data_IF_895858409695
#
_entry.id   IF_895858409695
#
_cell.length_a   1.000
_cell.length_b   1.000
_cell.length_c   1.000
_cell.angle_alpha   90.00
_cell.angle_beta   90.00
_cell.angle_gamma   90.00
#
_symmetry.space_group_name_H-M   'P 1'
#
loop_
_entity.id
_entity.type
_entity.pdbx_description
1 polymer ?
#
# COMPACT_ATOMS: atom_id res chain seq x y z
N UNK A 1 11.20 -10.27 -13.72
CA UNK A 1 9.95 -10.82 -13.03
C UNK A 1 10.56 -10.50 -11.77
N UNK A 2 11.98 -10.31 -10.95
CA UNK A 2 12.24 -10.03 -9.51
C UNK A 2 11.58 -8.83 -8.94
N UNK A 3 11.25 -8.00 -8.87
CA UNK A 3 11.34 -6.85 -8.58
C UNK A 3 10.16 -6.27 -8.02
N UNK A 4 9.30 -6.93 -8.41
CA UNK A 4 7.63 -6.96 -7.53
C UNK A 4 7.60 -8.03 -6.33
N UNK A 5 8.15 -8.89 -6.74
CA UNK A 5 7.70 -10.27 -5.48
C UNK A 5 7.81 -9.58 -3.85
N UNK A 6 8.92 -8.70 -3.97
CA UNK A 6 8.61 -8.09 -1.88
C UNK A 6 7.24 -7.48 -2.27
N UNK A 7 6.61 -6.83 -3.09
CA UNK A 7 5.67 -6.12 -2.78
C UNK A 7 4.61 -7.27 -2.52
N UNK A 8 4.46 -8.33 -3.12
CA UNK A 8 3.25 -9.28 -3.18
C UNK A 8 3.86 -9.42 -1.80
N UNK A 9 4.85 -10.01 -1.17
CA UNK A 9 5.20 -10.65 0.44
C UNK A 9 4.87 -9.94 0.95
N UNK A 10 5.41 -8.33 1.09
CA UNK A 10 4.61 -7.38 2.02
C UNK A 10 3.22 -7.42 1.98
N UNK A 11 2.06 -7.35 1.22
CA UNK A 11 1.03 -7.36 0.80
C UNK A 11 0.58 -8.26 1.79
N UNK A 12 0.74 -9.96 1.34
CA UNK A 12 0.34 -10.62 2.49
C UNK A 12 0.54 -11.16 3.46
N UNK A 13 1.97 -10.11 4.51
CA UNK A 13 2.26 -10.02 5.83
C UNK A 13 1.25 -9.42 6.49
N UNK A 14 0.79 -8.16 5.44
CA UNK A 14 0.14 -7.20 5.96
C UNK A 14 -1.57 -7.66 5.67
N UNK A 15 -1.84 -8.21 4.41
CA UNK A 15 -2.94 -8.81 4.65
C UNK A 15 -3.55 -9.97 6.03
N UNK A 16 -2.36 -10.90 6.12
CA UNK A 16 -2.94 -11.97 7.62
C UNK A 16 -2.60 -11.29 8.69
N UNK A 17 -1.73 -10.11 8.82
CA UNK A 17 -2.16 -9.16 10.24
C UNK A 17 -3.64 -8.22 10.26
N UNK A 18 -4.31 -8.32 9.13
CA UNK A 18 -5.70 -7.38 8.94
C UNK A 18 -6.36 -8.74 9.50
N UNK A 19 -6.72 -9.71 8.73
CA UNK A 19 -7.15 -10.91 9.08
C UNK A 19 -6.91 -11.03 10.48
N UNK A 20 -5.84 -11.38 11.11
CA UNK A 20 -6.15 -11.55 12.68
C UNK A 20 -6.47 -10.42 13.20
N UNK A 21 -5.81 -9.58 13.24
CA UNK A 21 -6.96 -8.42 13.97
C UNK A 21 -8.28 -8.46 14.06
N UNK A 22 -8.92 -8.07 13.15
CA UNK A 22 -10.36 -8.83 12.82
C UNK A 22 -10.86 -10.12 13.32
N UNK A 23 -10.13 -11.15 13.44
CA UNK A 23 -10.58 -11.93 13.97
C UNK A 23 -10.24 -12.20 16.00
N UNK A 24 -9.26 -11.54 16.24
CA UNK A 24 -9.42 -11.04 17.69
C UNK A 24 -10.13 -9.80 18.61
N UNK A 25 -10.26 -8.88 17.15
CA UNK A 25 -10.69 -7.54 18.06
C UNK A 25 -11.85 -7.70 18.60
N UNK A 26 -12.80 -8.70 18.49
CA UNK A 26 -14.00 -8.88 19.55
C UNK A 26 -13.80 -10.06 20.29
N UNK A 27 -12.99 -10.47 20.76
CA UNK A 27 -12.54 -11.59 21.76
C UNK A 27 -11.61 -11.10 22.53
N UNK A 28 -10.23 -10.39 21.95
CA UNK A 28 -9.32 -10.13 22.88
C UNK A 28 -8.92 -9.01 22.89
N UNK A 29 -8.96 -8.03 23.62
CA UNK A 29 -9.11 -6.58 23.80
C UNK A 29 -7.70 -5.70 24.59
N UNK A 30 -6.46 -6.53 24.92
CA UNK A 30 -5.41 -6.19 25.32
C UNK A 30 -4.87 -5.98 24.60
N UNK A 31 -4.51 -6.57 23.18
CA UNK A 31 -3.37 -6.29 22.21
C UNK A 31 -3.84 -4.79 21.08
N UNK A 32 -5.14 -4.56 21.49
CA UNK A 32 -5.44 -2.97 20.49
C UNK A 32 -5.81 -1.90 21.30
N UNK A 33 -5.01 -2.17 22.63
CA UNK A 33 -4.43 -0.99 23.57
C UNK A 33 -3.11 -0.51 23.65
N UNK A 34 -2.61 0.92 23.83
CA UNK A 34 -1.42 1.39 23.93
C UNK A 34 -0.57 0.64 25.27
N UNK A 35 0.75 0.36 25.32
CA UNK A 35 1.33 0.14 26.66
C UNK A 35 1.22 1.25 27.77
N UNK A 36 0.94 1.26 28.76
CA UNK A 36 0.40 2.65 29.88
C UNK A 36 -0.76 3.37 29.31
N UNK A 37 -1.50 2.94 28.59
CA UNK A 37 -2.69 3.81 28.36
C UNK A 37 -3.75 3.72 29.47
N UNK A 38 -4.54 5.01 29.82
CA UNK A 38 -5.24 4.59 31.02
C UNK A 38 -6.52 3.73 30.91
N UNK A 39 -7.06 3.17 32.12
CA UNK A 39 -6.34 2.83 33.54
C UNK A 39 -4.82 1.87 32.99
N UNK A 40 -3.78 2.48 33.74
CA UNK A 40 -2.37 1.95 33.50
C UNK A 40 -2.29 0.75 33.60
N UNK A 41 -3.24 0.13 34.87
CA UNK A 41 -2.77 -1.26 35.72
C UNK A 41 -3.17 -2.15 34.80
N UNK A 42 -4.07 -2.16 33.60
CA UNK A 42 -4.99 -3.13 32.94
C UNK A 42 -3.83 -3.59 31.91
N UNK A 43 -2.91 -2.20 31.06
CA UNK A 43 -2.61 -2.47 30.04
C UNK A 43 -0.66 -2.32 30.47
N UNK A 44 -0.51 -3.39 30.96
CA UNK A 44 1.22 -3.85 31.48
C UNK A 44 1.54 -4.73 30.38
N UNK A 45 0.82 -5.35 29.13
CA UNK A 45 1.34 -6.40 28.80
C UNK A 45 2.17 -6.10 27.11
N UNK A 46 3.24 -7.17 27.06
CA UNK A 46 4.54 -7.55 26.03
C UNK A 46 3.84 -7.33 25.15
N UNK A 47 2.67 -7.36 24.57
CA UNK A 47 2.12 -7.88 23.31
C UNK A 47 1.20 -6.29 23.08
N UNK A 48 1.64 -5.22 23.69
CA UNK A 48 1.37 -3.69 23.65
C UNK A 48 2.41 -3.33 23.26
N UNK A 49 3.72 -3.51 23.27
CA UNK A 49 4.92 -3.29 23.01
C UNK A 49 5.44 -3.19 21.86
N UNK A 50 5.95 -2.43 20.79
CA UNK A 50 6.76 -2.65 19.52
C UNK A 50 7.82 -3.28 20.08
N UNK A 51 8.14 -4.47 19.23
CA UNK A 51 7.52 -4.70 17.92
C UNK A 51 6.66 -5.60 17.62
N UNK A 52 6.30 -5.90 19.07
CA UNK A 52 4.72 -7.34 18.92
C UNK A 52 3.69 -6.83 18.16
N UNK A 53 3.76 -5.83 18.97
CA UNK A 53 2.39 -5.15 18.50
C UNK A 53 1.47 -4.89 17.19
N UNK A 54 2.87 -4.66 16.33
CA UNK A 54 2.49 -4.81 14.63
C UNK A 54 1.86 -5.96 14.45
N UNK A 55 0.87 -7.09 15.24
CA UNK A 55 0.99 -8.04 14.63
C UNK A 55 -0.99 -8.13 15.04
N UNK A 56 -1.09 -6.96 15.76
CA UNK A 56 -2.43 -6.29 16.13
C UNK A 56 -3.04 -5.27 15.28
N UNK A 57 -2.03 -4.42 14.68
CA UNK A 57 -2.25 -2.90 14.07
C UNK A 57 -2.93 -3.09 12.62
N UNK A 58 -4.20 -3.54 12.63
CA UNK A 58 -4.71 -3.32 11.39
C UNK A 58 -4.59 -1.86 10.57
N UNK A 59 -4.69 -0.92 11.54
CA UNK A 59 -4.75 0.37 11.04
C UNK A 59 -3.67 0.82 10.09
N UNK A 60 -2.33 0.46 11.18
CA UNK A 60 -1.09 0.74 10.28
C UNK A 60 -0.79 -0.73 9.11
N UNK A 61 -1.44 -1.13 9.03
CA UNK A 61 -1.51 -2.46 7.51
C UNK A 61 -2.36 -1.65 6.74
N UNK A 62 -3.40 -0.90 6.93
CA UNK A 62 -4.22 -0.02 5.52
C UNK A 62 -3.10 1.21 5.42
N UNK A 63 -2.30 1.96 6.64
CA UNK A 63 -1.70 2.56 5.27
C UNK A 63 -0.90 2.42 4.84
N UNK A 64 -0.15 0.59 4.75
CA UNK A 64 0.74 0.45 4.48
C UNK A 64 0.50 -0.08 3.02
N UNK A 65 -0.83 -0.71 2.90
CA UNK A 65 -1.48 -0.23 1.57
C UNK A 65 -1.76 0.42 0.99
N UNK A 66 -1.76 1.54 1.11
CA UNK A 66 -2.28 2.68 0.63
C UNK A 66 -0.49 2.87 -0.41
N UNK A 67 0.09 3.10 0.36
CA UNK A 67 1.61 3.54 -0.23
C UNK A 67 2.37 2.18 -0.91
N UNK A 68 1.93 0.79 -0.61
CA UNK A 68 1.99 -0.11 -1.71
C UNK A 68 0.91 -0.09 -3.15
N UNK A 69 -0.11 0.03 -2.74
CA UNK A 69 -0.84 0.48 -4.46
C UNK A 69 -0.28 1.31 -4.82
N UNK A 70 -0.45 2.56 -4.29
CA UNK A 70 0.12 3.56 -4.80
C UNK A 70 1.24 3.23 -5.94
N UNK A 71 2.70 2.37 -5.16
CA UNK A 71 3.51 2.47 -6.29
C UNK A 71 3.32 1.03 -6.92
N UNK A 72 2.75 -0.18 -6.83
CA UNK A 72 2.27 -1.23 -7.73
C UNK A 72 1.57 -0.62 -8.66
N UNK A 73 0.81 0.12 -8.90
CA UNK A 73 -0.23 0.85 -10.18
C UNK A 73 1.05 1.44 -10.70
N UNK A 74 1.93 2.37 -10.14
CA UNK A 74 2.91 3.50 -10.83
C UNK A 74 3.78 2.70 -11.42
N UNK A 75 4.42 1.82 -11.03
CA UNK A 75 5.55 1.10 -11.62
C UNK A 75 5.23 0.53 -12.56
N UNK A 76 4.09 -0.02 -12.55
CA UNK A 76 3.17 -0.51 -14.41
C UNK A 76 2.75 0.18 -15.52
N UNK A 77 2.23 1.43 -14.85
CA UNK A 77 2.48 2.62 -15.83
C UNK A 77 3.30 3.54 -15.89
N UNK A 78 4.65 3.82 -15.43
CA UNK A 78 5.75 4.16 -15.78
C UNK A 78 6.38 3.69 -16.68
N UNK A 79 6.21 1.89 -16.59
CA UNK A 79 6.94 1.63 -17.90
C UNK A 79 6.57 1.38 -19.20
N UNK A 80 5.41 2.00 -19.22
CA UNK A 80 4.44 2.21 -20.90
C UNK A 80 4.58 3.71 -21.01
N UNK A 81 5.06 4.19 -20.18
CA UNK A 81 4.74 5.96 -19.98
C UNK A 81 5.48 6.56 -21.40
N UNK A 82 6.26 5.59 -22.16
CA UNK A 82 7.15 6.52 -23.32
C UNK A 82 6.60 5.87 -24.74
N UNK A 83 5.28 4.55 -24.14
CA UNK A 83 5.36 4.08 -25.50
C UNK A 83 3.70 4.37 -26.31
N UNK A 84 3.21 4.38 -27.48
CA UNK A 84 2.03 5.00 -28.21
C UNK A 84 0.99 4.58 -27.16
N UNK A 85 1.03 3.04 -27.16
CA UNK A 85 -0.50 2.61 -25.68
C UNK A 85 0.10 2.92 -24.29
N UNK A 86 0.26 4.23 -23.99
CA UNK A 86 0.30 4.51 -22.98
C UNK A 86 -0.97 4.95 -22.00
N UNK A 87 -1.70 6.12 -22.72
CA UNK A 87 -2.70 6.39 -22.84
C UNK A 87 -3.74 4.92 -22.46
N UNK A 88 -3.86 4.05 -23.57
CA UNK A 88 -4.76 3.11 -23.75
C UNK A 88 -4.21 2.14 -22.87
N UNK A 89 -3.18 2.32 -21.77
CA UNK A 89 -3.16 1.13 -20.88
C UNK A 89 -3.80 2.19 -19.67
N UNK A 90 -3.11 3.43 -19.48
CA UNK A 90 -3.80 4.57 -18.29
C UNK A 90 -5.45 4.04 -18.60
N UNK A 91 -6.27 4.45 -19.49
CA UNK A 91 -7.13 3.85 -19.66
C UNK A 91 -8.17 2.58 -19.07
N UNK A 92 -7.78 1.27 -19.55
CA UNK A 92 -8.14 0.40 -19.17
C UNK A 92 -7.89 -0.31 -17.96
N UNK A 93 -6.54 0.68 -17.27
CA UNK A 93 -6.16 0.34 -15.97
C UNK A 93 -7.04 1.22 -14.68
N UNK A 94 -8.03 2.44 -15.33
CA UNK A 94 -8.50 2.93 -14.46
C UNK A 94 -10.36 2.11 -14.54
N UNK A 95 -10.65 2.02 -15.98
CA UNK A 95 -11.81 1.03 -15.99
C UNK A 95 -11.98 -0.20 -15.16
N UNK A 96 -10.78 -1.29 -15.61
CA UNK A 96 -10.52 -2.60 -14.97
C UNK A 96 -10.91 -2.29 -13.17
N UNK A 97 -10.07 -1.54 -12.70
CA UNK A 97 -9.85 -0.98 -11.16
C UNK A 97 -11.00 -0.49 -10.40
N UNK A 98 -12.39 -0.20 -11.44
CA UNK A 98 -14.08 0.17 -11.12
C UNK A 98 -14.54 -1.22 -10.90
N UNK A 99 -14.37 -2.38 -12.07
CA UNK A 99 -14.98 -3.51 -11.67
C UNK A 99 -14.22 -4.19 -10.55
N UNK A 100 -13.09 -4.54 -10.65
CA UNK A 100 -12.42 -5.43 -9.58
C UNK A 100 -12.66 -4.41 -8.31
N UNK A 101 -12.73 -3.50 -7.90
CA UNK A 101 -13.07 -2.94 -6.27
C UNK A 101 -14.30 -3.45 -6.49
N UNK A 102 -14.97 -2.82 -7.30
CA UNK A 102 -16.73 -2.82 -6.51
C UNK A 102 -17.69 -3.85 -6.88
N UNK A 103 -16.97 -4.38 -7.94
CA UNK A 103 -18.02 -6.01 -8.38
C UNK A 103 -18.15 -7.00 -6.42
N UNK A 104 -16.71 -7.19 -6.13
CA UNK A 104 -16.62 -8.11 -4.69
C UNK A 104 -17.48 -7.36 -3.66
N UNK A 105 -17.49 -5.88 -4.22
CA UNK A 105 -17.89 -5.04 -2.67
C UNK A 105 -19.69 -5.36 -2.81
N UNK A 106 -20.74 -5.09 -4.25
CA UNK A 106 -21.36 -5.29 -4.37
C UNK A 106 -22.07 -6.47 -4.36
N UNK A 107 -21.25 -8.08 -4.36
CA UNK A 107 -21.79 -9.09 -4.10
C UNK A 107 -21.44 -9.29 -2.55
N UNK A 108 -20.89 -9.00 -2.03
CA UNK A 108 -20.77 -9.06 -0.43
C UNK A 108 -21.55 -8.09 0.30
N UNK A 109 -21.82 -6.78 -0.17
CA UNK A 109 -23.06 -6.26 0.81
C UNK A 109 -24.45 -6.87 0.06
N UNK A 110 -24.44 -7.34 -1.53
CA UNK A 110 -25.90 -7.59 -1.69
C UNK A 110 -26.21 -9.24 -0.52
N UNK A 111 -25.07 -10.07 -0.26
CA UNK A 111 -25.65 -11.32 0.75
C UNK A 111 -25.32 -11.37 2.62
N UNK A 112 -24.75 -9.72 2.32
CA UNK A 112 -25.19 -9.16 3.68
C UNK A 112 -26.44 -8.82 3.82
N UNK A 113 -26.76 -7.66 3.10
CA UNK A 113 -28.13 -7.50 3.26
C UNK A 113 -29.11 -8.73 3.21
N UNK A 114 -28.69 -9.94 1.82
CA UNK A 114 -29.85 -10.91 2.11
C UNK A 114 -30.18 -11.13 3.26
N UNK A 115 -29.00 -11.51 4.19
CA UNK A 115 -28.65 -12.07 5.05
C UNK A 115 -29.33 -11.65 6.53
N UNK A 116 -29.31 -10.37 6.83
CA UNK A 116 -29.72 -9.62 7.58
C UNK A 116 -31.25 -9.39 7.23
N UNK A 117 -31.85 -9.22 6.08
CA UNK A 117 -33.37 -9.37 5.86
C UNK A 117 -34.13 -10.61 6.67
N UNK A 118 -33.44 -11.92 6.27
CA UNK A 118 -34.23 -12.69 6.89
C UNK A 118 -33.28 -13.37 8.60
N UNK A 119 -32.70 -11.93 9.06
CA UNK A 119 -32.58 -12.13 10.82
C UNK A 119 -31.52 -12.74 11.10
N UNK A 120 -30.37 -13.19 10.18
CA UNK A 120 -29.31 -14.27 10.73
C UNK A 120 -28.33 -13.51 11.06
N UNK A 121 -28.20 -12.27 11.13
CA UNK A 121 -27.15 -11.50 12.09
C UNK A 121 -27.79 -11.72 13.93
N UNK A 122 -26.45 -12.12 14.26
CA UNK A 122 -26.81 -12.18 15.94
C UNK A 122 -25.92 -11.12 16.60
N UNK A 123 -24.83 -10.69 15.64
CA UNK A 123 -23.58 -9.56 16.17
C UNK A 123 -24.47 -8.21 16.52
N UNK A 124 -23.72 -7.85 17.82
CA UNK A 124 -23.95 -6.89 18.04
C UNK A 124 -23.74 -5.35 16.93
N UNK A 125 -24.27 -4.74 16.21
CA UNK A 125 -24.45 -3.70 15.97
C UNK A 125 -24.60 -2.30 16.29
N UNK A 126 -23.96 -1.20 15.72
CA UNK A 126 -23.81 0.43 16.81
C UNK A 126 -25.45 0.38 16.35
N UNK A 127 -26.56 1.01 17.46
CA UNK A 127 -27.67 1.45 17.07
C UNK A 127 -27.86 2.41 16.56
N UNK A 128 -27.08 3.25 16.40
CA UNK A 128 -27.78 4.68 14.90
C UNK A 128 -27.39 4.27 14.09
N UNK A 129 -26.55 3.30 13.69
CA UNK A 129 -26.44 2.66 12.31
C UNK A 129 -27.60 1.51 11.93
N UNK A 130 -27.98 1.12 13.49
CA UNK A 130 -29.72 0.11 13.49
C UNK A 130 -30.64 0.67 12.41
N UNK A 131 -31.03 1.86 13.05
CA UNK A 131 -31.92 3.03 12.55
C UNK A 131 -31.82 3.40 11.29
N UNK A 132 -30.54 3.33 10.79
CA UNK A 132 -30.83 3.94 9.10
C UNK A 132 -31.25 2.20 8.34
N UNK A 133 -31.04 1.12 8.92
CA UNK A 133 -31.58 0.19 8.20
C UNK A 133 -32.42 -0.39 7.88
N UNK A 134 -33.60 -0.56 6.86
CA UNK A 134 -35.07 -1.09 6.96
C UNK A 134 -35.20 -2.49 7.60
N UNK A 135 -35.90 -2.64 8.48
CA UNK A 135 -36.37 -3.48 9.39
C UNK A 135 -36.50 -5.16 9.01
N UNK A 136 -36.02 -6.38 9.29
CA UNK A 136 -35.73 -7.39 9.18
C UNK A 136 -37.27 -8.09 8.86
N UNK A 137 -37.32 -9.12 7.74
CA UNK A 137 -38.75 -9.18 7.30
C UNK A 137 -39.58 -8.13 6.71
N UNK A 138 -38.91 -6.87 6.35
CA UNK A 138 -39.79 -5.97 5.72
C UNK A 138 -39.37 -5.30 4.65
N UNK A 139 -40.26 -5.00 3.75
CA UNK A 139 -40.32 -4.30 2.79
C UNK A 139 -38.94 -4.79 1.50
N UNK A 140 -38.71 -5.17 1.26
CA UNK A 140 -37.61 -6.30 0.42
C UNK A 140 -36.72 -5.22 -0.62
N UNK A 141 -37.79 -4.03 -1.27
CA UNK A 141 -37.70 -3.37 -2.16
C UNK A 141 -36.50 -2.43 -1.61
N UNK A 142 -36.48 -2.20 0.13
CA UNK A 142 -36.00 -1.18 0.69
C UNK A 142 -34.79 -1.34 0.60
N UNK A 143 -34.72 -2.79 1.16
CA UNK A 143 -33.22 -3.31 1.30
C UNK A 143 -32.15 -3.42 -0.26
N UNK A 144 -32.81 -4.00 -1.14
CA UNK A 144 -31.99 -3.15 -2.24
C UNK A 144 -32.23 -1.81 -2.51
N UNK A 145 -32.96 -1.19 -2.20
CA UNK A 145 -32.43 0.47 -2.16
C UNK A 145 -31.65 0.67 -1.51
N UNK A 146 -31.22 0.48 -0.28
CA UNK A 146 -30.20 0.59 0.69
C UNK A 146 -29.12 0.06 0.35
N UNK A 147 -28.93 -1.32 -0.22
CA UNK A 147 -27.71 -1.58 -0.90
C UNK A 147 -27.01 -0.40 -2.39
N UNK A 148 -28.02 -0.51 -3.19
CA UNK A 148 -27.63 0.92 -4.40
C UNK A 148 -27.73 2.14 -3.55
N UNK A 149 -27.98 2.62 -2.79
CA UNK A 149 -27.13 3.86 -1.84
C UNK A 149 -26.17 3.55 -1.27
N UNK A 150 -26.15 2.53 -0.45
CA UNK A 150 -24.50 2.16 -0.46
C UNK A 150 -23.01 2.27 -0.83
N UNK A 151 -23.73 1.61 -2.45
CA UNK A 151 -22.66 1.63 -3.57
C UNK A 151 -22.64 2.96 -4.27
N UNK A 152 -24.10 3.73 -4.20
CA UNK A 152 -23.44 5.06 -5.11
C UNK A 152 -22.76 6.13 -3.97
N UNK A 153 -22.94 5.75 -2.39
CA UNK A 153 -21.78 6.77 -1.36
C UNK A 153 -20.34 6.19 -1.29
N UNK A 154 -20.49 4.87 -1.63
CA UNK A 154 -19.10 4.11 -1.85
C UNK A 154 -18.56 4.47 -3.26
N UNK A 155 -19.05 4.88 -3.92
CA UNK A 155 -18.49 4.90 -5.50
C UNK A 155 -18.12 6.91 -5.31
N UNK A 156 -18.87 7.59 -4.12
CA UNK A 156 -18.42 9.02 -4.67
C UNK A 156 -16.82 9.24 -4.02
N UNK A 157 -16.21 9.06 -4.97
CA UNK A 157 -14.74 9.82 -4.50
C UNK A 157 -14.81 11.14 -3.77
N UNK A 158 -15.82 12.30 -4.33
CA UNK A 158 -15.44 13.71 -4.03
C UNK A 158 -16.30 14.09 -2.72
N UNK A 159 -17.57 13.34 -2.34
CA UNK A 159 -17.81 13.48 -1.00
C UNK A 159 -18.02 12.15 -0.40
N UNK A 160 -16.84 11.78 -0.12
CA UNK A 160 -17.00 10.74 0.66
C UNK A 160 -17.98 10.74 1.63
N UNK A 161 -18.78 9.79 2.10
CA UNK A 161 -19.54 9.85 3.40
C UNK A 161 -19.33 8.26 3.89
N UNK A 162 -19.17 8.26 5.05
CA UNK A 162 -19.37 6.87 5.64
C UNK A 162 -20.34 6.64 5.98
N UNK A 163 -21.94 6.11 5.99
CA UNK A 163 -22.82 6.13 6.71
C UNK A 163 -23.05 4.38 7.58
N UNK A 164 -21.71 3.76 7.76
CA UNK A 164 -21.72 2.47 8.35
C UNK A 164 -22.34 1.70 7.40
N UNK A 165 -21.87 0.41 7.40
CA UNK A 165 -21.80 -0.69 6.67
C UNK A 165 -22.33 -2.37 7.75
N UNK A 166 -23.06 -2.93 7.13
CA UNK A 166 -23.06 -4.40 7.32
C UNK A 166 -21.70 -4.80 7.21
N UNK A 167 -21.12 -4.71 6.31
CA UNK A 167 -19.60 -5.44 6.18
C UNK A 167 -18.27 -3.94 6.42
N UNK A 168 -18.95 -3.57 8.04
CA UNK A 168 -17.91 -2.80 8.23
C UNK A 168 -16.27 -2.18 7.61
N UNK A 169 -15.49 -3.60 7.45
CA UNK A 169 -14.45 -3.50 6.85
C UNK A 169 -14.05 -2.74 5.49
N UNK A 170 -15.25 -2.73 4.68
CA UNK A 170 -15.05 -2.30 3.26
C UNK A 170 -15.15 -0.72 2.95
N UNK A 171 -14.76 -0.03 4.38
CA UNK A 171 -14.79 1.30 4.20
C UNK A 171 -13.20 2.28 3.40
N UNK A 172 -12.03 0.65 3.50
CA UNK A 172 -11.35 0.93 3.08
C UNK A 172 -11.15 1.24 1.05
N UNK A 173 -12.42 0.81 0.12
CA UNK A 173 -11.91 0.39 -0.67
C UNK A 173 -12.42 1.11 -1.41
N UNK A 174 -13.66 2.47 -1.03
CA UNK A 174 -13.15 4.07 -1.47
C UNK A 174 -12.33 4.51 -1.34
N UNK A 175 -11.61 4.77 -1.03
CA UNK A 175 -10.28 4.98 -0.25
C UNK A 175 -9.52 4.59 -1.10
N UNK A 176 -9.09 3.34 -1.42
CA UNK A 176 -8.21 2.88 -2.04
C UNK A 176 -8.18 3.27 -3.99
N UNK A 177 -9.61 3.38 -3.70
CA UNK A 177 -10.21 3.94 -5.75
C UNK A 177 -9.83 5.46 -5.76
N UNK A 178 -10.20 6.25 -4.59
CA UNK A 178 -10.03 7.91 -4.72
C UNK A 178 -8.05 7.61 -4.92
N UNK A 179 -7.63 6.87 -3.82
CA UNK A 179 -6.07 7.48 -3.90
C UNK A 179 -5.32 7.06 -5.58
N UNK A 180 -6.05 5.66 -6.50
CA UNK A 180 -5.90 5.17 -7.39
C UNK A 180 -5.90 6.17 -8.36
N UNK A 181 -7.58 7.07 -8.30
CA UNK A 181 -7.69 8.14 -9.00
C UNK A 181 -7.01 8.97 -9.10
N UNK A 182 -6.00 10.05 -8.28
CA UNK A 182 -4.84 10.97 -8.14
C UNK A 182 -3.78 10.25 -8.46
N UNK A 183 -3.48 9.15 -8.42
CA UNK A 183 -2.29 8.70 -9.17
C UNK A 183 -2.59 8.68 -10.66
N UNK A 184 -3.72 7.97 -11.20
CA UNK A 184 -3.84 8.35 -12.82
C UNK A 184 -3.72 9.74 -13.11
N UNK A 185 -4.27 10.17 -12.39
CA UNK A 185 -4.40 11.80 -12.76
C UNK A 185 -2.65 12.41 -12.59
N UNK A 186 -2.30 12.34 -12.15
CA UNK A 186 -0.90 12.78 -11.63
C UNK A 186 0.33 11.68 -12.95
N UNK A 187 0.18 10.60 -12.92
CA UNK A 187 1.00 10.27 -14.30
C UNK A 187 0.22 10.63 -15.45
N UNK A 188 -0.59 10.60 -15.88
CA UNK A 188 -0.76 11.38 -16.71
C UNK A 188 -0.15 12.77 -16.98
N UNK A 189 -0.73 13.56 -15.80
CA UNK A 189 -0.26 15.18 -15.90
C UNK A 189 1.18 15.50 -15.71
N UNK A 190 1.73 14.50 -15.45
CA UNK A 190 3.27 14.34 -15.39
C UNK A 190 4.17 14.00 -16.02
N UNK A 191 3.36 13.32 -17.43
CA UNK A 191 3.90 12.34 -18.52
C UNK A 191 5.05 13.19 -19.02
N UNK A 192 5.00 14.44 -19.81
CA UNK A 192 5.73 15.30 -20.29
C UNK A 192 6.73 16.07 -19.47
N UNK A 193 6.48 15.71 -18.22
CA UNK A 193 7.76 16.21 -17.02
C UNK A 193 9.23 15.83 -17.02
N UNK A 194 9.74 16.22 -16.80
CA UNK A 194 11.23 15.96 -16.35
C UNK A 194 11.38 15.16 -15.14
N UNK A 195 12.08 14.05 -15.56
CA UNK A 195 12.43 13.39 -13.79
C UNK A 195 12.72 13.80 -12.93
N UNK A 196 13.68 15.11 -13.30
CA UNK A 196 14.29 15.77 -11.97
C UNK A 196 13.27 16.73 -11.33
N UNK A 197 12.13 17.26 -12.14
CA UNK A 197 10.85 17.63 -11.65
C UNK A 197 9.95 17.26 -10.75
N UNK A 198 10.01 15.92 -11.63
CA UNK A 198 8.80 14.89 -10.73
C UNK A 198 9.21 14.35 -9.06
N UNK A 199 10.67 14.24 -9.27
CA UNK A 199 11.36 14.40 -7.79
C UNK A 199 11.19 15.57 -6.53
N UNK A 200 10.52 16.26 -7.44
CA UNK A 200 10.14 17.77 -6.13
C UNK A 200 8.87 17.88 -5.78
N UNK A 201 8.02 17.80 -6.94
CA UNK A 201 7.01 18.29 -6.85
C UNK A 201 6.01 17.05 -6.06
N UNK A 202 5.87 15.89 -6.60
CA UNK A 202 5.75 14.54 -5.98
C UNK A 202 5.50 14.67 -4.53
N UNK A 203 6.67 14.45 -3.61
CA UNK A 203 6.54 14.99 -1.95
C UNK A 203 6.13 15.90 -1.82
N UNK A 204 6.04 17.22 -2.40
CA UNK A 204 5.55 18.81 -2.14
C UNK A 204 3.73 18.11 -1.93
N UNK A 205 3.85 17.85 -3.21
CA UNK A 205 2.16 17.58 -3.16
C UNK A 205 1.76 16.68 -2.28
N UNK A 206 2.75 15.62 -1.98
CA UNK A 206 1.77 14.58 -1.15
C UNK A 206 1.99 15.31 0.75
N UNK A 207 2.95 16.16 1.17
CA UNK A 207 3.12 16.49 2.37
C UNK A 207 2.09 17.42 2.34
N UNK A 208 1.95 18.49 1.53
CA UNK A 208 0.28 19.20 1.10
C UNK A 208 -0.77 18.57 1.50
N UNK A 209 -1.47 17.36 1.09
CA UNK A 209 -2.27 16.73 1.30
C UNK A 209 -1.78 15.81 2.75
N UNK A 210 -1.14 15.69 3.27
CA UNK A 210 -0.78 15.12 4.92
C UNK A 210 -0.44 16.43 5.93
N UNK A 211 -0.35 17.24 5.38
CA UNK A 211 -0.91 18.60 6.23
C UNK A 211 -2.41 18.89 6.40
N UNK A 212 -2.86 18.94 4.86
CA UNK A 212 -4.42 18.87 4.97
C UNK A 212 -5.19 17.44 6.24
N UNK A 213 -4.32 16.34 6.34
CA UNK A 213 -5.21 15.06 7.13
C UNK A 213 -5.57 14.03 5.99
N UNK A 214 -4.98 14.25 4.69
CA UNK A 214 -5.68 13.45 3.75
C UNK A 214 -3.99 12.34 3.89
N UNK A 215 -4.41 11.30 4.68
CA UNK A 215 -3.48 10.44 4.91
C UNK A 215 -2.90 9.68 3.54
N UNK A 216 -4.31 8.99 3.38
CA UNK A 216 -4.33 8.20 2.01
C UNK A 216 -3.59 8.39 0.51
N UNK A 217 -4.21 9.60 0.61
CA UNK A 217 -3.59 10.57 -0.64
C UNK A 217 -2.19 10.55 -0.70
N UNK A 218 -1.56 10.59 0.40
CA UNK A 218 -0.16 11.25 0.60
C UNK A 218 0.78 10.10 0.21
N UNK A 219 -0.20 8.35 0.62
CA UNK A 219 0.37 7.26 0.98
C UNK A 219 0.70 6.99 -0.81
N UNK A 220 -0.34 7.04 -1.16
CA UNK A 220 -0.70 6.92 -2.82
C UNK A 220 0.66 7.53 -3.70
N UNK A 221 0.30 8.78 -3.49
CA UNK A 221 1.85 10.21 -4.38
C UNK A 221 2.97 9.70 -3.60
N UNK A 222 2.77 8.96 -2.23
CA UNK A 222 4.83 8.82 -1.77
C UNK A 222 5.32 7.58 -2.56
N UNK A 223 4.04 6.49 -2.71
CA UNK A 223 3.88 5.05 -3.66
C UNK A 223 4.57 5.35 -4.90
N UNK A 224 4.16 6.49 -5.65
CA UNK A 224 4.20 6.81 -7.16
C UNK A 224 5.64 7.67 -6.78
N UNK A 225 5.88 8.32 -5.90
CA UNK A 225 7.36 8.74 -5.81
C UNK A 225 8.82 7.89 -5.83
N UNK A 226 8.06 6.60 -5.21
CA UNK A 226 8.76 5.66 -4.94
C UNK A 226 9.12 4.63 -6.22
N UNK A 227 8.14 4.81 -6.69
CA UNK A 227 7.94 4.52 -7.89
C UNK A 227 8.40 5.08 -9.29
N UNK A 228 8.85 6.07 -9.25
CA UNK A 228 9.34 7.14 -10.04
C UNK A 228 11.10 6.79 -9.48
N UNK A 229 11.60 6.90 -8.18
CA UNK A 229 12.93 6.20 -8.08
C UNK A 229 13.45 5.02 -8.29
N UNK A 230 12.71 4.05 -8.40
CA UNK A 230 13.17 2.74 -8.71
C UNK A 230 13.36 2.79 -10.28
N UNK A 231 12.19 3.30 -11.22
CA UNK A 231 12.42 3.12 -12.25
C UNK A 231 13.60 4.09 -13.21
N UNK A 232 14.50 5.73 -12.06
CA UNK A 232 15.25 6.06 -12.40
C UNK A 232 16.69 5.03 -11.92
N UNK A 233 16.69 4.58 -10.64
CA UNK A 233 17.25 3.56 -10.61
C UNK A 233 17.61 3.30 -11.58
N UNK A 234 16.78 1.83 -12.47
CA UNK A 234 16.91 1.20 -13.22
C UNK A 234 17.61 1.24 -14.40
N UNK A 235 17.31 2.35 -14.99
CA UNK A 235 17.98 3.29 -15.93
C UNK A 235 19.44 3.82 -15.75
N UNK A 236 19.62 4.37 -14.92
CA UNK A 236 20.85 4.27 -14.53
C UNK A 236 21.41 2.72 -14.23
N UNK A 237 21.44 1.98 -13.93
CA UNK A 237 21.96 0.67 -14.22
C UNK A 237 22.10 0.41 -15.38
N UNK A 238 21.17 0.14 -16.00
CA UNK A 238 21.33 -0.16 -17.46
C UNK A 238 22.29 0.74 -18.35
N UNK A 239 22.60 2.21 -18.02
CA UNK A 239 23.33 3.13 -18.88
C UNK A 239 24.82 2.51 -18.78
N UNK A 240 25.17 2.35 -17.49
CA UNK A 240 26.49 1.82 -17.38
C UNK A 240 26.93 0.65 -17.51
N UNK A 241 26.29 -0.25 -18.02
CA UNK A 241 26.99 -1.60 -18.56
C UNK A 241 26.98 -0.97 -19.94
N UNK A 242 28.54 -2.00 -20.86
CA UNK A 242 28.92 -1.51 -21.96
C UNK A 242 27.59 -2.12 -22.98
N UNK A 243 27.22 -1.40 -23.70
CA UNK A 243 26.21 -2.25 -24.80
C UNK A 243 26.65 -3.05 -25.65
N UNK A 244 26.88 -4.01 -25.74
CA UNK A 244 27.05 -5.30 -26.49
C UNK A 244 26.28 -6.41 -26.38
N UNK A 245 25.22 -5.90 -27.00
CA UNK A 245 24.38 -7.18 -27.66
C UNK A 245 23.05 -6.38 -27.73
N UNK A 246 22.65 -6.87 -29.06
CA UNK A 246 20.95 -6.05 -29.77
C UNK A 246 20.06 -6.61 -28.97
N UNK A 247 19.51 -5.83 -28.32
CA UNK A 247 17.99 -6.00 -27.56
C UNK A 247 16.95 -6.03 -27.83
N UNK A 248 16.72 -7.25 -28.80
CA UNK A 248 15.89 -7.19 -29.64
C UNK A 248 15.10 -8.78 -29.19
N UNK A 249 15.52 -9.97 -28.39
CA UNK A 249 14.90 -11.21 -28.40
C UNK A 249 14.17 -10.91 -27.14
N UNK A 250 14.29 -9.78 -26.19
CA UNK A 250 13.49 -9.53 -24.71
C UNK A 250 11.61 -8.96 -25.18
N UNK A 251 11.55 -8.48 -26.58
CA UNK A 251 10.64 -7.86 -26.57
C UNK A 251 9.19 -8.70 -27.63
N UNK A 252 10.16 -9.70 -27.94
CA UNK A 252 8.80 -10.06 -28.72
C UNK A 252 8.15 -11.51 -27.55
N UNK A 253 8.51 -11.60 -26.54
CA UNK A 253 8.28 -12.45 -25.83
C UNK A 253 6.99 -12.50 -25.01
N UNK A 254 6.78 -10.78 -25.09
CA UNK A 254 6.24 -10.25 -24.10
C UNK A 254 4.56 -10.10 -24.55
N UNK A 255 3.96 -10.55 -26.08
CA UNK A 255 3.04 -10.58 -26.43
C UNK A 255 2.01 -11.63 -26.77
N UNK A 256 2.80 -12.84 -26.03
CA UNK A 256 1.77 -13.95 -25.96
C UNK A 256 1.44 -14.84 -24.57
N UNK A 257 1.55 -13.95 -23.59
CA UNK A 257 0.53 -14.77 -22.28
C UNK A 257 -0.71 -13.91 -21.49
N UNK A 258 -1.46 -13.90 -22.21
CA UNK A 258 -2.85 -13.87 -21.68
C UNK A 258 -3.51 -14.64 -22.33
N UNK A 259 -3.09 -15.74 -22.67
CA UNK A 259 -4.44 -17.25 -22.85
C UNK A 259 -3.40 -18.86 -22.14
N UNK A 260 -4.74 -19.25 -21.40
CA UNK A 260 -4.35 -20.86 -21.28
C UNK A 260 -3.11 -20.68 -20.34
N UNK A 261 -3.89 -21.69 -19.27
CA UNK A 261 -2.98 -22.56 -18.36
C UNK A 261 -3.80 -23.43 -17.89
N UNK A 262 -3.83 -24.84 -19.50
CA UNK A 262 -4.37 -25.82 -19.15
C UNK A 262 -2.90 -26.74 -19.82
N UNK A 263 -2.10 -27.75 -18.86
CA UNK A 263 -1.78 -29.04 -18.70
C UNK A 263 -0.64 -28.65 -20.12
N UNK A 264 0.96 -29.49 -19.20
CA UNK A 264 1.65 -30.96 -19.35
C UNK A 264 2.83 -30.85 -20.49
N UNK A 265 3.84 -30.82 -19.83
CA UNK A 265 4.73 -31.66 -20.16
C UNK A 265 5.92 -31.64 -21.58
N UNK A 266 7.21 -31.53 -21.45
CA UNK A 266 8.11 -31.56 -22.35
C UNK A 266 8.53 -30.85 -23.72
N UNK A 267 9.73 -30.32 -23.54
CA UNK A 267 11.06 -30.26 -24.17
C UNK A 267 12.28 -29.48 -24.02
N UNK A 268 13.36 -29.79 -23.35
CA UNK A 268 14.81 -29.16 -23.27
C UNK A 268 15.35 -29.16 -24.99
N UNK A 269 15.91 -27.99 -25.25
CA UNK A 269 17.47 -28.62 -26.09
C UNK A 269 18.52 -28.11 -25.45
N UNK A 270 19.63 -28.98 -25.30
CA UNK A 270 21.04 -28.94 -25.19
C UNK A 270 21.56 -28.15 -26.34
N UNK A 271 22.46 -27.32 -25.64
CA UNK A 271 23.76 -26.41 -26.33
C UNK A 271 24.76 -26.44 -25.48
N UNK A 272 25.87 -27.16 -26.30
CA UNK A 272 27.18 -26.94 -26.21
C UNK A 272 27.83 -26.02 -26.13
N UNK A 273 29.11 -25.59 -25.48
CA UNK A 273 30.12 -24.78 -25.27
C UNK A 273 31.20 -23.97 -26.33
N UNK A 274 31.46 -22.85 -25.39
CA UNK A 274 32.57 -22.70 -26.22
C UNK A 274 33.26 -21.19 -25.09
N UNK A 275 34.18 -22.00 -24.41
CA UNK A 275 35.30 -21.35 -23.36
C UNK A 275 36.57 -20.60 -24.03
N UNK A 276 36.04 -19.26 -24.25
CA UNK A 276 37.19 -18.71 -24.73
C UNK A 276 37.85 -17.33 -24.19
N UNK A 277 39.06 -17.62 -23.29
CA UNK A 277 39.11 -16.47 -22.22
C UNK A 277 39.60 -14.98 -22.68
N UNK A 278 39.63 -13.99 -22.22
CA UNK A 278 40.58 -12.91 -21.78
C UNK A 278 40.79 -12.30 -20.58
N UNK A 279 41.79 -12.68 -19.69
CA UNK A 279 42.67 -12.06 -18.98
C UNK A 279 42.21 -10.80 -19.01
N UNK A 280 42.63 -9.63 -18.58
CA UNK A 280 42.86 -8.40 -18.79
C UNK A 280 42.39 -7.59 -17.47
N UNK A 281 43.38 -7.63 -16.56
CA UNK A 281 43.52 -7.04 -15.19
C UNK A 281 43.20 -5.60 -15.70
N UNK A 282 42.59 -4.51 -14.98
CA UNK A 282 43.41 -3.33 -14.88
C UNK A 282 42.29 -2.63 -13.52
N UNK A 283 43.51 -2.02 -13.11
CA UNK A 283 43.28 -1.46 -11.80
C UNK A 283 42.27 -1.01 -10.76
N UNK A 284 42.45 -2.21 -9.58
CA UNK A 284 41.48 -1.64 -8.63
C UNK A 284 41.91 -0.59 -7.38
N UNK A 285 41.12 0.78 -8.19
CA UNK A 285 41.38 1.69 -7.16
C UNK A 285 39.73 1.85 -6.80
N UNK A 286 39.55 1.04 -6.13
CA UNK A 286 37.90 0.94 -5.50
C UNK A 286 38.26 2.09 -3.88
N UNK A 287 38.26 3.18 -4.49
CA UNK A 287 37.87 4.43 -3.07
C UNK A 287 37.42 3.69 -1.74
N UNK A 288 38.29 4.08 -0.91
CA UNK A 288 37.53 3.86 0.87
C UNK A 288 36.37 4.65 1.01
N UNK A 289 36.40 6.06 -0.01
CA UNK A 289 35.28 6.53 -0.05
C UNK A 289 33.81 6.06 -0.09
N UNK A 290 33.71 4.98 -1.40
CA UNK A 290 32.98 4.48 -1.67
C UNK A 290 32.03 3.33 -0.38
N UNK A 291 33.23 2.50 -0.07
CA UNK A 291 32.45 1.73 1.15
C UNK A 291 31.82 2.38 2.40
N UNK A 292 32.72 3.43 2.95
CA UNK A 292 31.59 4.47 3.80
C UNK A 292 30.57 5.07 3.72
N UNK A 293 30.15 5.49 2.29
CA UNK A 293 28.88 5.79 1.87
C UNK A 293 27.86 4.61 1.52
N UNK A 294 28.98 3.51 1.41
CA UNK A 294 27.40 2.23 1.15
C UNK A 294 27.18 2.14 2.91
N UNK A 295 28.19 2.11 3.39
CA UNK A 295 27.69 1.78 4.99
C UNK A 295 26.51 2.74 5.76
N UNK A 296 26.95 3.92 5.73
CA UNK A 296 26.24 5.24 6.01
C UNK A 296 24.65 5.16 5.66
N UNK A 297 24.48 4.84 4.45
CA UNK A 297 23.55 4.61 3.65
C UNK A 297 22.91 3.16 4.10
N UNK A 298 23.21 2.07 4.45
CA UNK A 298 22.57 1.11 5.00
C UNK A 298 22.36 1.55 6.45
N UNK A 299 22.85 2.22 6.82
CA UNK A 299 22.46 2.40 8.68
C UNK A 299 21.16 2.90 8.39
N UNK A 300 21.12 4.04 7.92
CA UNK A 300 20.39 5.07 7.69
C UNK A 300 18.77 4.41 7.32
N UNK A 301 19.34 3.45 6.20
CA UNK A 301 18.33 2.71 5.63
C UNK A 301 17.35 1.89 6.98
N UNK A 302 18.39 1.52 7.61
CA UNK A 302 17.69 0.61 9.04
C UNK A 302 17.31 1.43 10.29
N UNK A 303 17.58 2.54 10.36
CA UNK A 303 17.05 3.56 11.15
C UNK A 303 15.88 4.18 10.46
N UNK A 304 15.91 4.22 9.55
CA UNK A 304 14.57 4.31 8.84
C UNK A 304 13.14 3.09 8.85
N UNK A 305 13.76 2.26 8.99
CA UNK A 305 13.19 1.25 8.99
C UNK A 305 11.90 1.07 10.09
N UNK A 306 13.45 0.97 11.49
CA UNK A 306 12.98 0.75 12.55
C UNK A 306 12.25 2.14 13.69
N UNK A 307 12.06 3.05 12.72
CA UNK A 307 11.45 4.22 13.13
C UNK A 307 9.62 4.22 12.17
N UNK A 308 10.05 3.54 10.90
CA UNK A 308 8.78 3.42 9.94
C UNK A 308 7.67 2.14 10.77
N UNK A 309 8.59 1.07 11.09
CA UNK A 309 7.97 0.36 12.08
C UNK A 309 7.51 0.83 13.93
N UNK A 310 8.34 1.23 14.24
CA UNK A 310 8.07 2.27 15.60
C UNK A 310 5.97 2.66 15.30
N UNK A 311 6.43 3.63 14.21
CA UNK A 311 4.89 4.91 13.78
C UNK A 311 3.98 3.98 13.48
N UNK A 312 4.24 2.56 12.48
CA UNK A 312 3.17 1.75 12.62
C UNK A 312 2.48 0.78 14.07
N UNK A 313 2.90 0.64 14.70
CA UNK A 313 2.69 0.45 16.01
C UNK A 313 2.03 0.99 16.84
N UNK A 314 1.66 2.59 16.24
CA UNK A 314 0.98 3.66 17.14
C UNK A 314 -0.73 3.15 17.52
N UNK A 315 -1.17 3.44 18.74
CA UNK A 315 -2.47 2.68 19.02
C UNK A 315 -3.55 3.58 18.11
N UNK A 316 -4.96 3.09 18.49
CA UNK A 316 -6.02 3.78 18.33
C UNK A 316 -6.80 4.08 19.96
N UNK A 317 -5.52 4.67 20.63
CA UNK A 317 -6.54 4.64 22.21
C UNK A 317 -7.16 6.35 22.15
N UNK A 318 -7.72 6.99 21.49
CA UNK A 318 -8.46 8.19 21.35
C UNK A 318 -7.28 9.09 21.78
N UNK A 319 -6.35 8.79 22.29
CA UNK A 319 -5.20 10.12 22.59
C UNK A 319 -3.99 9.44 22.33
N UNK A 320 -2.95 10.41 22.10
CA UNK A 320 -0.97 10.18 22.39
C UNK A 320 -1.28 9.05 22.96
N UNK A 321 -0.58 8.18 22.82
CA UNK A 321 0.07 7.00 24.53
C UNK A 321 1.26 7.46 24.88
N UNK A 322 1.95 7.34 26.15
CA UNK A 322 2.72 7.80 26.79
C UNK A 322 3.78 7.50 25.76
N UNK A 323 4.51 6.26 25.10
CA UNK A 323 5.52 6.46 24.52
C UNK A 323 5.56 6.77 23.14
N UNK A 324 4.59 7.45 22.65
CA UNK A 324 4.08 8.46 21.33
C UNK A 324 4.17 9.80 21.94
N UNK A 325 3.95 10.22 22.95
CA UNK A 325 3.91 11.88 23.18
C UNK A 325 5.01 12.90 22.56
N UNK A 326 6.25 12.27 22.43
CA UNK A 326 7.61 13.06 21.66
C UNK A 326 6.23 13.65 20.14
N UNK A 327 5.75 12.80 19.82
CA UNK A 327 4.77 13.53 18.11
C UNK A 327 3.28 14.83 18.42
N UNK A 328 3.68 14.62 19.55
CA UNK A 328 2.77 16.09 19.94
C UNK A 328 3.22 17.94 19.48
N UNK A 329 4.63 17.48 19.64
CA UNK A 329 5.74 18.49 19.27
C UNK A 329 5.60 18.97 17.52
N UNK A 330 5.42 18.14 17.08
CA UNK A 330 5.92 17.94 15.39
C UNK A 330 4.42 17.68 14.96
N UNK A 331 3.40 17.48 15.30
CA UNK A 331 2.28 17.90 14.73
C UNK A 331 1.44 19.08 14.41
N UNK A 332 1.32 19.22 13.11
CA UNK A 332 0.55 21.01 12.56
C UNK A 332 -0.82 20.62 13.50
N UNK A 333 -1.01 21.78 13.61
CA UNK A 333 -2.27 22.77 14.43
C UNK A 333 -3.43 22.08 13.69
N UNK A 334 -3.49 21.59 12.40
CA UNK A 334 -4.54 21.12 11.61
C UNK A 334 -5.17 19.97 12.33
N UNK A 335 -4.52 18.90 12.61
CA UNK A 335 -4.89 17.87 13.13
C UNK A 335 -5.36 17.57 14.30
N UNK A 336 -5.16 18.64 15.45
CA UNK A 336 -5.56 18.95 16.72
C UNK A 336 -6.96 18.43 16.82
N UNK A 337 -7.29 17.58 17.88
CA UNK A 337 -8.43 17.31 18.28
C UNK A 337 -8.98 16.30 17.68
N UNK A 338 -8.74 15.68 16.06
CA UNK A 338 -9.34 15.03 15.57
C UNK A 338 -8.37 13.85 15.53
N UNK A 339 -8.75 13.03 16.37
CA UNK A 339 -7.42 11.38 16.42
C UNK A 339 -8.17 10.52 15.30
N UNK A 340 -9.11 10.77 14.92
CA UNK A 340 -9.52 9.69 13.60
C UNK A 340 -8.30 9.98 12.55
N UNK A 341 -7.94 11.35 12.39
CA UNK A 341 -7.42 11.92 11.40
C UNK A 341 -5.53 11.66 11.98
N UNK A 342 -5.31 12.34 12.50
CA UNK A 342 -4.31 12.27 13.40
C UNK A 342 -3.47 10.66 13.73
N UNK A 343 -3.95 9.68 13.89
CA UNK A 343 -3.23 8.13 14.22
C UNK A 343 -3.24 7.81 12.96
N UNK A 344 -3.76 7.82 11.37
CA UNK A 344 -3.61 7.39 10.45
C UNK A 344 -2.47 8.53 9.85
N UNK A 345 -2.45 9.28 9.77
CA UNK A 345 -0.97 10.34 9.11
C UNK A 345 0.01 10.01 9.92
N UNK A 346 -0.11 9.43 10.91
CA UNK A 346 1.43 8.75 11.82
C UNK A 346 2.01 7.91 11.04
N UNK A 347 0.89 6.79 11.18
CA UNK A 347 1.41 5.54 10.84
C UNK A 347 1.09 5.99 9.17
N UNK A 348 0.81 6.30 8.51
CA UNK A 348 1.28 6.72 7.18
C UNK A 348 2.49 6.88 6.45
N UNK A 349 2.83 7.84 7.47
CA UNK A 349 4.58 8.36 7.88
C UNK A 349 5.67 7.29 7.89
N UNK A 350 5.23 6.20 8.76
CA UNK A 350 5.56 5.04 8.95
C UNK A 350 5.73 4.10 7.95
N UNK A 351 4.35 4.41 7.31
CA UNK A 351 4.43 3.29 6.26
C UNK A 351 5.35 3.95 4.73
N UNK A 352 5.30 4.96 5.11
CA UNK A 352 6.03 5.57 3.69
C UNK A 352 7.72 5.55 4.01
N UNK A 353 8.53 5.52 5.23
CA UNK A 353 9.34 5.34 5.57
C UNK A 353 9.87 3.43 5.66
N UNK A 354 8.94 2.62 6.13
CA UNK A 354 9.00 1.31 5.84
C UNK A 354 9.19 0.98 4.12
N UNK A 355 8.62 1.39 3.78
CA UNK A 355 8.63 0.71 2.00
C UNK A 355 9.97 1.60 1.55
N UNK A 356 10.26 2.87 1.76
CA UNK A 356 11.73 3.57 1.32
C UNK A 356 12.23 2.84 1.70
N UNK A 357 12.58 1.76 3.18
CA UNK A 357 13.79 1.60 3.34
C UNK A 357 14.02 0.01 2.98
N UNK A 358 13.01 -1.11 3.28
CA UNK A 358 12.58 -2.04 1.75
C UNK A 358 13.66 -1.87 0.60
N UNK A 359 12.93 -0.94 0.25
CA UNK A 359 13.10 -0.29 -1.07
C UNK A 359 14.90 -0.41 -1.63
N UNK A 360 15.65 0.33 -0.65
CA UNK A 360 16.92 1.17 -0.27
C UNK A 360 17.89 -0.14 -0.18
N UNK A 361 17.47 -1.14 0.35
CA UNK A 361 18.71 -2.56 1.75
C UNK A 361 18.61 -3.17 0.22
N UNK A 362 19.94 -3.30 0.01
CA UNK A 362 20.67 -4.27 -0.98
C UNK A 362 19.89 -5.71 -0.66
N UNK A 363 19.27 -6.34 -1.75
CA UNK A 363 18.63 -7.71 -1.76
C UNK A 363 19.58 -8.68 -1.60
N UNK A 364 20.11 -9.45 -0.22
CA UNK A 364 21.07 -10.22 0.05
C UNK A 364 20.30 -11.43 0.26
N UNK A 365 19.14 -11.17 0.43
CA UNK A 365 17.81 -12.63 0.38
C UNK A 365 18.22 -13.85 -0.85
N UNK A 366 18.60 -13.26 -1.57
CA UNK A 366 18.41 -14.69 -3.09
C UNK A 366 19.41 -14.46 -3.59
N UNK A 367 21.04 -14.84 -3.46
CA UNK A 367 21.98 -15.32 -4.41
C UNK A 367 22.51 -16.53 -3.45
N UNK A 368 21.81 -17.24 -3.05
CA UNK A 368 21.83 -18.70 -2.76
C UNK A 368 21.45 -19.88 -3.28
#
# INVERSE_FOLDING_TARGET
MERTKWLDGLRGIAAAIVAADHFFMSDVWHPFVSYWTDPPEGNRHIVQLPPIRILFSAHGMVTLFMVISGYAISISLLNARNGPQFLARVSSAVVRRVFRIYMPVFVTASFAQIFYFFDLYHWPFDEGFLETLPKPWTAPWAHFTWVLNYMADSINIIAFEYRGALNGQLWTMPVEFRGSNVVYLLIVGLSGWRSKSRFYVLPLLACFFLWYGNWDIFGFIWGLWLAERARSRATATTSSLPSDEPLNAEFEMAEFEDEDRSRSFFTAPLRLGSWRGKLRGKLRCKSLKSRNCITFSRISAVLIFVAGYYLLCLGNDGHLPPGYQFLSVLQPSRWKDKWDIYHFCWKTIGSAMLVYAIGELPGRLTRE
#
